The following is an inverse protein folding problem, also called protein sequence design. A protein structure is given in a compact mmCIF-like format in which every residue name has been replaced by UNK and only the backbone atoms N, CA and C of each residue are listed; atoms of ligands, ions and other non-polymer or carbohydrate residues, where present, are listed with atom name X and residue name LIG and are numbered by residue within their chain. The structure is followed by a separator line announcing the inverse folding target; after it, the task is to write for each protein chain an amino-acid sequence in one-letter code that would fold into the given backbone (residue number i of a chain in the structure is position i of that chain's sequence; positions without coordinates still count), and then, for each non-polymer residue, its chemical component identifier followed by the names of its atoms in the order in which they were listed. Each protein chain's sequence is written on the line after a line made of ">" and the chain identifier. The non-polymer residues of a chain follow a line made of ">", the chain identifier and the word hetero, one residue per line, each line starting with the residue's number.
data_IF_188948132811
#
_entry.id   IF_188948132811
#
_cell.length_a   1.000
_cell.length_b   1.000
_cell.length_c   1.000
_cell.angle_alpha   90.00
_cell.angle_beta   90.00
_cell.angle_gamma   90.00
#
_symmetry.space_group_name_H-M   'P 1'
#
loop_
_entity.id
_entity.type
_entity.pdbx_description
1 polymer ?
#
# COMPACT_ATOMS: atom_id res chain seq x y z
N UNK A 1 -31.81 52.18 -20.26
CA UNK A 1 -32.83 52.34 -18.71
C UNK A 1 -32.37 51.26 -17.95
N UNK A 2 -31.11 50.87 -17.24
CA UNK A 2 -31.15 51.44 -15.68
C UNK A 2 -32.24 50.70 -14.67
N UNK A 3 -31.25 49.39 -14.06
CA UNK A 3 -31.35 48.95 -13.00
C UNK A 3 -30.48 47.68 -12.87
N UNK A 4 -29.54 48.14 -12.00
CA UNK A 4 -28.62 47.27 -11.90
C UNK A 4 -27.69 47.69 -10.81
N UNK A 5 -27.68 47.87 -9.77
CA UNK A 5 -26.40 48.08 -8.43
C UNK A 5 -27.14 48.08 -7.05
N UNK A 6 -27.97 46.86 -6.39
CA UNK A 6 -28.01 46.93 -4.59
C UNK A 6 -27.65 45.05 -4.10
N UNK A 7 -26.71 44.61 -5.12
CA UNK A 7 -26.46 43.34 -3.95
C UNK A 7 -25.48 42.98 -3.94
N UNK A 8 -24.43 43.85 -3.38
CA UNK A 8 -23.00 43.37 -2.91
C UNK A 8 -22.31 44.17 -1.79
N UNK A 9 -22.90 44.04 -0.57
CA UNK A 9 -22.36 44.73 0.62
C UNK A 9 -22.83 44.10 1.30
N UNK A 10 -23.35 43.06 1.81
CA UNK A 10 -23.57 42.10 2.84
C UNK A 10 -23.02 40.97 2.99
N UNK A 11 -22.18 40.25 1.94
CA UNK A 11 -21.19 39.07 2.11
C UNK A 11 -20.13 39.21 2.46
N UNK A 12 -19.55 40.13 2.69
CA UNK A 12 -18.18 40.50 2.92
C UNK A 12 -18.46 40.85 4.74
N UNK A 13 -19.17 40.92 5.66
CA UNK A 13 -19.08 41.37 6.78
C UNK A 13 -19.26 39.85 7.35
N UNK A 14 -19.66 39.05 6.94
CA UNK A 14 -19.90 37.43 7.28
C UNK A 14 -18.63 36.91 7.62
N UNK A 15 -17.79 36.68 6.41
CA UNK A 15 -16.54 36.36 6.72
C UNK A 15 -15.19 36.93 8.27
N UNK A 16 -15.65 37.85 8.12
CA UNK A 16 -14.70 38.58 9.09
C UNK A 16 -14.92 37.82 10.95
N UNK A 17 -16.61 37.12 11.07
CA UNK A 17 -16.56 37.41 12.34
C UNK A 17 -15.85 35.80 12.67
N UNK A 18 -15.91 34.70 11.49
CA UNK A 18 -15.90 33.47 11.78
C UNK A 18 -13.99 33.08 11.95
N UNK A 19 -13.06 34.05 11.43
CA UNK A 19 -12.04 34.23 11.82
C UNK A 19 -11.14 34.37 13.30
N UNK A 20 -11.87 35.31 14.08
CA UNK A 20 -11.55 35.51 15.37
C UNK A 20 -12.23 34.73 15.90
N UNK A 21 -13.01 33.85 15.64
CA UNK A 21 -13.18 32.56 17.09
C UNK A 21 -12.10 31.65 17.06
N UNK A 22 -11.73 30.96 15.91
CA UNK A 22 -10.56 30.41 15.87
C UNK A 22 -9.30 30.53 16.20
N UNK A 23 -8.40 31.33 16.55
CA UNK A 23 -7.47 31.62 17.27
C UNK A 23 -7.35 31.93 18.94
N UNK A 24 -8.57 32.43 19.27
CA UNK A 24 -9.30 32.29 20.84
C UNK A 24 -9.01 30.80 21.05
N UNK A 25 -9.16 29.97 20.36
CA UNK A 25 -9.19 28.93 20.90
C UNK A 25 -7.98 27.89 20.80
N UNK A 26 -7.21 28.50 20.21
CA UNK A 26 -5.85 27.87 19.74
C UNK A 26 -4.87 27.77 20.90
N UNK A 27 -4.96 29.18 21.23
CA UNK A 27 -4.24 29.58 22.53
C UNK A 27 -4.28 29.44 23.78
N UNK A 28 -5.54 28.66 24.60
CA UNK A 28 -6.37 28.20 25.16
C UNK A 28 -5.51 26.90 25.47
N UNK A 29 -5.75 26.23 24.81
CA UNK A 29 -5.10 24.78 24.20
C UNK A 29 -3.21 24.69 24.51
N UNK A 30 -2.63 25.73 24.19
CA UNK A 30 -1.10 26.32 24.66
C UNK A 30 -1.07 26.31 26.14
N UNK A 31 -1.65 26.99 26.79
CA UNK A 31 -1.73 27.05 28.22
C UNK A 31 -1.57 26.12 29.33
N UNK A 32 -2.41 25.15 28.98
CA UNK A 32 -2.78 23.56 30.11
C UNK A 32 -1.24 22.68 30.39
N UNK A 33 -0.40 22.98 29.19
CA UNK A 33 0.76 22.05 28.89
C UNK A 33 2.24 21.77 29.25
N UNK A 34 1.91 22.75 30.32
CA UNK A 34 3.62 23.89 30.74
C UNK A 34 3.59 23.66 32.38
N UNK A 35 2.91 22.79 33.16
CA UNK A 35 2.47 22.70 34.48
C UNK A 35 2.52 21.32 34.56
N UNK A 36 3.29 21.20 35.44
CA UNK A 36 3.62 19.39 35.63
C UNK A 36 4.97 18.67 35.84
N UNK A 37 5.77 19.20 36.02
CA UNK A 37 7.26 18.45 37.05
C UNK A 37 7.84 19.00 37.46
N UNK A 38 8.12 18.41 38.77
CA UNK A 38 9.36 18.90 39.60
C UNK A 38 8.63 17.97 40.97
N UNK A 39 9.47 16.87 41.44
CA UNK A 39 9.59 16.44 43.03
C UNK A 39 9.49 15.10 42.84
N UNK A 40 10.01 14.23 43.08
CA UNK A 40 10.84 13.64 44.37
C UNK A 40 12.17 12.39 44.34
N UNK A 41 12.99 13.35 45.09
CA UNK A 41 14.56 12.64 44.95
C UNK A 41 14.38 12.34 46.53
N UNK A 42 14.95 11.37 47.06
CA UNK A 42 15.64 10.76 48.21
C UNK A 42 14.90 9.97 49.11
N UNK A 43 15.17 8.55 49.17
CA UNK A 43 16.31 8.35 50.37
C UNK A 43 16.46 6.65 50.12
N UNK A 44 17.81 6.88 50.01
CA UNK A 44 18.53 5.24 50.50
C UNK A 44 18.51 5.12 52.28
N UNK A 45 18.59 3.14 51.95
CA UNK A 45 19.17 2.73 53.12
C UNK A 45 19.67 1.33 53.52
N UNK A 46 20.00 0.73 53.44
CA UNK A 46 20.90 -0.23 53.71
C UNK A 46 19.99 -1.24 54.41
N UNK A 47 20.08 -2.45 54.37
CA UNK A 47 20.41 -3.95 54.81
C UNK A 47 20.92 -4.76 54.36
N UNK A 48 22.06 -5.63 54.75
CA UNK A 48 22.82 -6.31 54.67
C UNK A 48 22.32 -7.32 55.35
N UNK A 49 21.74 -8.52 54.69
CA UNK A 49 21.97 -9.84 55.70
C UNK A 49 22.04 -10.79 54.61
N UNK A 50 23.30 -11.73 54.28
CA UNK A 50 23.56 -13.23 53.43
C UNK A 50 22.64 -14.23 54.13
N UNK A 51 22.18 -14.99 52.76
CA UNK A 51 22.21 -16.53 52.70
C UNK A 51 22.86 -17.18 51.49
N UNK A 52 23.35 -17.57 51.19
CA UNK A 52 24.14 -18.55 49.90
C UNK A 52 23.42 -19.80 50.14
N UNK A 53 22.82 -19.81 48.84
CA UNK A 53 22.40 -21.08 47.99
C UNK A 53 22.99 -21.20 46.37
N UNK A 54 23.69 -22.31 46.43
CA UNK A 54 24.22 -22.09 45.35
C UNK A 54 22.97 -23.25 44.50
N UNK A 55 22.40 -22.68 43.57
CA UNK A 55 21.87 -23.86 42.41
C UNK A 55 22.26 -23.37 41.18
N UNK A 56 23.20 -23.97 40.40
CA UNK A 56 23.86 -24.07 39.45
C UNK A 56 22.38 -24.33 38.15
N UNK A 57 21.31 -23.79 38.05
CA UNK A 57 20.72 -24.08 36.80
C UNK A 57 21.39 -23.28 35.82
N UNK A 58 21.84 -24.22 35.03
CA UNK A 58 22.14 -24.37 33.70
C UNK A 58 20.87 -23.54 32.50
N UNK A 59 20.74 -22.28 33.01
CA UNK A 59 19.91 -21.58 31.94
C UNK A 59 20.84 -21.44 30.84
N UNK A 60 20.09 -22.42 30.02
CA UNK A 60 20.49 -22.46 28.85
C UNK A 60 20.12 -21.34 27.67
N UNK A 61 20.76 -20.54 27.62
CA UNK A 61 20.63 -19.52 26.90
C UNK A 61 20.88 -20.06 25.38
N UNK A 62 19.40 -20.38 24.55
CA UNK A 62 19.11 -20.20 23.56
C UNK A 62 19.57 -18.78 22.62
N UNK A 63 20.91 -19.24 22.50
CA UNK A 63 21.60 -18.22 21.42
C UNK A 63 20.41 -17.92 20.29
N UNK A 64 19.69 -16.92 20.21
CA UNK A 64 18.72 -16.55 19.54
C UNK A 64 19.53 -16.76 17.77
N UNK A 65 18.92 -17.52 17.17
CA UNK A 65 19.32 -17.73 15.76
C UNK A 65 18.95 -16.36 15.18
N UNK A 66 19.81 -15.41 14.76
CA UNK A 66 19.34 -14.35 14.58
C UNK A 66 18.47 -14.43 13.00
N UNK A 67 17.69 -13.61 12.67
CA UNK A 67 16.40 -14.11 11.16
C UNK A 67 17.64 -13.94 10.11
N UNK A 68 17.31 -15.19 9.28
CA UNK A 68 17.55 -15.67 8.20
C UNK A 68 17.10 -15.30 7.03
N UNK A 69 15.21 -14.49 7.14
CA UNK A 69 14.71 -14.01 5.88
C UNK A 69 13.96 -12.78 6.18
N UNK A 70 13.85 -11.75 5.67
CA UNK A 70 13.58 -10.20 5.69
C UNK A 70 11.80 -10.31 4.58
N UNK A 71 10.94 -9.73 5.24
CA UNK A 71 10.20 -9.38 4.36
C UNK A 71 9.78 -8.34 4.51
N UNK A 72 9.47 -7.53 3.61
CA UNK A 72 9.11 -6.07 3.11
C UNK A 72 7.50 -6.06 2.53
N UNK A 73 6.80 -5.61 3.49
CA UNK A 73 5.16 -5.57 3.29
C UNK A 73 5.17 -3.73 2.37
N UNK A 74 4.46 -3.40 1.62
CA UNK A 74 4.68 -2.18 0.83
C UNK A 74 3.14 -2.29 0.71
N UNK A 75 2.34 -1.07 1.29
CA UNK A 75 0.93 -0.45 1.19
C UNK A 75 0.55 -0.48 -0.18
N UNK A 76 -0.59 -0.04 -0.56
CA UNK A 76 -1.73 0.26 -1.57
C UNK A 76 -1.91 1.78 -1.71
N UNK A 77 -2.65 2.46 -2.89
CA UNK A 77 -2.74 3.59 -2.47
C UNK A 77 -3.46 4.27 -1.54
N UNK A 78 -3.70 5.41 -1.32
CA UNK A 78 -4.31 5.62 0.10
C UNK A 78 -3.91 4.75 1.18
N UNK A 79 -3.33 4.16 1.80
CA UNK A 79 -3.31 3.13 2.19
C UNK A 79 -1.97 4.07 3.68
N UNK A 80 -2.26 3.78 5.14
CA UNK A 80 -1.19 3.66 5.55
C UNK A 80 -0.65 2.81 5.95
N UNK A 81 0.33 2.85 6.59
CA UNK A 81 1.16 1.47 7.16
C UNK A 81 0.87 0.44 8.41
N UNK A 82 0.13 1.67 9.24
CA UNK A 82 -0.90 0.78 10.15
C UNK A 82 -1.60 -0.14 10.01
N UNK A 83 -2.40 0.03 9.32
CA UNK A 83 -3.27 -0.44 8.47
C UNK A 83 -2.54 -1.99 7.74
N UNK A 84 -1.86 -2.47 7.83
CA UNK A 84 -0.85 -3.60 7.63
C UNK A 84 -0.23 -4.18 8.89
N UNK A 85 -0.33 -4.18 9.96
CA UNK A 85 0.55 -4.48 11.00
C UNK A 85 -0.10 -5.41 11.37
N UNK A 86 -1.73 -5.84 11.45
CA UNK A 86 -1.90 -7.34 11.69
C UNK A 86 -1.68 -8.15 10.63
N UNK A 87 -1.52 -7.59 9.21
CA UNK A 87 -0.65 -8.44 8.29
C UNK A 87 0.37 -8.94 8.22
N UNK A 88 1.40 -8.01 8.73
CA UNK A 88 2.57 -8.55 9.15
C UNK A 88 2.72 -9.43 10.39
N UNK A 89 2.34 -9.80 11.23
CA UNK A 89 2.15 -10.02 12.06
C UNK A 89 1.36 -11.79 11.74
N UNK A 90 0.65 -11.68 11.43
CA UNK A 90 0.06 -13.27 10.52
C UNK A 90 0.86 -13.96 9.61
N UNK A 91 1.53 -12.79 8.63
CA UNK A 91 2.66 -13.62 7.59
C UNK A 91 3.85 -13.83 8.51
N UNK A 92 4.45 -13.11 9.37
CA UNK A 92 5.20 -13.48 10.13
C UNK A 92 5.51 -14.98 10.85
N UNK A 93 3.99 -14.93 11.50
CA UNK A 93 3.60 -16.23 12.10
C UNK A 93 3.79 -17.52 10.99
N UNK A 94 3.11 -16.92 10.03
CA UNK A 94 2.82 -18.62 8.63
C UNK A 94 4.27 -18.10 7.90
N UNK A 95 4.96 -17.96 8.13
CA UNK A 95 6.45 -17.79 7.79
C UNK A 95 7.22 -18.75 8.78
N UNK A 96 7.03 -18.00 9.80
CA UNK A 96 7.77 -18.88 10.93
C UNK A 96 7.68 -19.93 11.28
N UNK A 97 6.13 -20.63 11.32
CA UNK A 97 5.66 -22.16 11.07
C UNK A 97 6.25 -22.98 9.95
N UNK A 98 6.47 -22.60 8.62
CA UNK A 98 7.12 -22.91 7.15
C UNK A 98 8.50 -23.02 7.41
N UNK A 99 9.16 -22.19 8.10
CA UNK A 99 10.96 -22.25 8.33
C UNK A 99 11.29 -22.68 9.77
N UNK A 100 10.58 -22.62 10.52
CA UNK A 100 11.03 -23.03 12.05
C UNK A 100 11.39 -21.75 12.73
N UNK A 101 11.29 -20.85 12.21
CA UNK A 101 11.19 -19.51 13.10
C UNK A 101 12.24 -18.47 11.82
N UNK A 102 13.11 -17.52 12.50
CA UNK A 102 13.84 -16.94 11.76
C UNK A 102 13.18 -15.70 10.34
N UNK A 103 12.40 -15.38 10.87
CA UNK A 103 11.83 -13.99 9.65
C UNK A 103 11.44 -13.40 10.21
N UNK A 104 11.92 -11.70 9.83
CA UNK A 104 11.34 -10.72 9.64
C UNK A 104 10.32 -10.20 9.05
N UNK A 105 9.30 -9.11 9.67
CA UNK A 105 8.17 -8.96 8.32
C UNK A 105 8.30 -7.42 8.94
N UNK A 106 8.71 -6.78 8.24
CA UNK A 106 8.04 -5.06 8.29
C UNK A 106 7.44 -4.10 7.24
N UNK A 107 6.90 -3.37 7.49
CA UNK A 107 5.94 -2.38 6.74
C UNK A 107 6.55 -1.18 6.23
N UNK A 108 6.92 -1.31 5.14
CA UNK A 108 7.20 0.47 4.96
C UNK A 108 6.58 1.53 5.45
N UNK A 109 7.36 2.80 5.85
CA UNK A 109 6.40 3.18 6.66
C UNK A 109 5.55 4.47 5.63
N UNK A 110 5.26 4.07 4.62
CA UNK A 110 3.95 4.92 3.79
C UNK A 110 2.66 5.26 4.60
N UNK A 111 2.83 6.99 4.60
CA UNK A 111 1.58 7.33 5.65
C UNK A 111 0.37 7.51 4.40
N UNK A 112 -0.76 7.97 5.27
CA UNK A 112 -1.90 7.98 4.21
C UNK A 112 -1.86 9.43 3.53
N UNK A 113 -1.16 10.75 3.91
CA UNK A 113 -0.83 11.63 3.92
C UNK A 113 0.25 11.55 2.81
N UNK A 114 1.23 10.69 3.07
CA UNK A 114 2.39 10.48 1.39
C UNK A 114 1.63 10.27 0.21
N UNK A 115 0.60 9.89 -0.24
CA UNK A 115 -0.15 9.68 -1.23
C UNK A 115 -0.61 11.60 -1.71
N UNK A 116 -0.95 12.51 -1.47
CA UNK A 116 -2.02 13.83 -1.04
C UNK A 116 -0.93 14.20 -2.55
N UNK A 117 0.09 14.37 -2.72
CA UNK A 117 0.90 15.03 -3.79
C UNK A 117 0.68 14.78 -5.17
N UNK A 118 0.91 12.74 -5.08
CA UNK A 118 0.53 12.06 -6.46
C UNK A 118 -1.47 12.13 -6.99
N UNK A 119 -1.96 12.85 -5.94
CA UNK A 119 -3.67 13.26 -6.69
C UNK A 119 -2.99 14.55 -7.02
N UNK A 120 -2.50 15.34 -7.00
CA UNK A 120 -2.08 17.16 -7.10
C UNK A 120 -1.00 16.84 -8.54
N UNK A 121 -0.97 16.01 -8.80
CA UNK A 121 0.51 15.35 -9.89
C UNK A 121 1.48 15.72 -9.75
N UNK A 122 1.75 15.03 -8.61
CA UNK A 122 3.20 14.77 -7.62
C UNK A 122 3.69 13.35 -8.12
N UNK A 123 4.97 13.25 -8.19
CA UNK A 123 5.46 11.96 -8.25
C UNK A 123 5.61 11.43 -6.75
N UNK A 124 5.74 10.02 -7.12
CA UNK A 124 6.09 9.15 -6.11
C UNK A 124 7.48 8.84 -5.48
N UNK A 125 8.58 9.89 -5.78
CA UNK A 125 9.40 9.44 -4.64
C UNK A 125 9.20 9.12 -3.50
N UNK A 126 8.54 9.84 -2.60
CA UNK A 126 8.05 10.05 -1.01
C UNK A 126 7.72 8.40 -0.63
N UNK A 127 7.28 7.88 -1.39
CA UNK A 127 6.85 6.38 -1.12
C UNK A 127 7.80 4.90 -1.44
N UNK A 128 8.62 5.83 -2.65
CA UNK A 128 9.76 4.94 -3.40
C UNK A 128 11.14 5.08 -2.11
N UNK A 129 11.19 6.11 -1.51
CA UNK A 129 11.88 6.26 -0.49
C UNK A 129 12.06 5.59 0.82
N UNK A 130 10.53 5.37 1.49
CA UNK A 130 10.24 4.66 2.51
C UNK A 130 10.61 2.91 1.79
N UNK A 131 9.88 2.69 0.92
CA UNK A 131 10.18 1.21 0.01
C UNK A 131 11.53 1.45 0.32
N UNK A 132 12.41 2.01 -0.37
CA UNK A 132 14.13 2.00 -0.18
C UNK A 132 14.79 2.01 1.86
N UNK A 133 14.20 2.75 2.28
CA UNK A 133 14.63 2.61 3.86
C UNK A 133 13.99 1.40 4.28
N UNK A 134 12.70 0.76 4.39
CA UNK A 134 12.70 -0.44 5.18
C UNK A 134 13.26 -1.60 4.35
N UNK A 135 13.37 -1.79 3.35
CA UNK A 135 14.88 -2.76 2.20
C UNK A 135 15.62 -2.50 3.23
N UNK A 136 16.50 -1.83 3.07
CA UNK A 136 17.71 -1.71 3.15
C UNK A 136 17.71 -2.00 5.10
N UNK A 137 16.73 -1.43 5.50
CA UNK A 137 16.57 -1.88 7.20
C UNK A 137 16.30 -3.38 7.45
N UNK A 138 15.65 -4.07 6.91
CA UNK A 138 15.41 -5.52 6.57
C UNK A 138 16.58 -6.31 6.56
N UNK A 139 17.56 -5.48 5.09
CA UNK A 139 18.42 -6.37 4.44
C UNK A 139 19.65 -6.85 5.54
N UNK A 140 19.88 -5.28 6.09
CA UNK A 140 20.71 -5.13 7.51
C UNK A 140 20.26 -6.50 8.65
N UNK A 141 19.25 -6.66 9.38
CA UNK A 141 18.45 -6.90 10.35
C UNK A 141 19.28 -8.56 10.00
N UNK A 142 18.70 -9.28 8.42
CA UNK A 142 19.23 -10.42 7.94
C UNK A 142 20.88 -10.09 7.28
N UNK A 143 21.43 -9.37 8.06
CA UNK A 143 23.25 -9.43 7.89
C UNK A 143 23.88 -9.22 6.46
N UNK A 144 22.93 -8.18 5.20
CA UNK A 144 23.00 -7.87 3.95
C UNK A 144 22.33 -9.21 3.30
N UNK A 145 21.83 -10.09 3.84
CA UNK A 145 20.99 -11.02 2.57
C UNK A 145 19.61 -9.96 2.11
N UNK A 146 19.41 -10.37 0.81
CA UNK A 146 18.21 -9.78 -0.17
C UNK A 146 17.26 -10.14 0.73
N UNK A 147 16.22 -9.53 0.44
CA UNK A 147 14.94 -9.81 0.96
C UNK A 147 13.85 -9.75 -0.11
N UNK A 148 12.67 -10.47 0.49
CA UNK A 148 10.90 -10.08 -0.42
C UNK A 148 10.73 -9.09 -0.20
N UNK A 149 9.84 -8.53 -0.83
CA UNK A 149 8.77 -7.56 -1.43
C UNK A 149 7.51 -8.15 -0.85
N UNK A 150 6.61 -7.99 -0.36
CA UNK A 150 5.15 -8.49 -0.73
C UNK A 150 4.35 -7.25 -0.93
N UNK A 151 4.21 -6.51 -1.87
CA UNK A 151 3.57 -5.74 -2.72
C UNK A 151 1.93 -5.45 -2.82
N UNK A 152 0.70 -5.03 -2.16
CA UNK A 152 -0.09 -4.64 -2.35
C UNK A 152 -0.88 -3.44 -3.55
N UNK A 153 -1.31 -4.04 -4.36
CA UNK A 153 -2.21 -2.78 -5.42
C UNK A 153 -0.94 -2.04 -6.08
N UNK A 154 -1.63 -0.73 -5.70
CA UNK A 154 -0.26 -0.10 -6.09
C UNK A 154 1.25 -0.14 -5.91
N UNK A 155 1.24 -0.93 -4.41
CA UNK A 155 2.81 -1.01 -4.16
C UNK A 155 3.40 -1.63 -5.26
N UNK A 156 2.82 -2.64 -5.66
CA UNK A 156 3.02 -3.46 -6.99
C UNK A 156 3.76 -3.03 -7.82
N UNK A 157 3.93 -1.95 -8.52
CA UNK A 157 4.01 -1.32 -9.33
C UNK A 157 5.41 -0.07 -8.78
N UNK A 158 5.17 0.23 -8.13
CA UNK A 158 6.08 0.89 -7.16
C UNK A 158 7.37 0.18 -6.83
N UNK A 159 7.08 -0.67 -6.25
CA UNK A 159 8.10 -2.01 -5.93
C UNK A 159 8.90 -2.38 -7.17
N UNK A 160 8.19 -2.09 -8.67
CA UNK A 160 9.06 -2.17 -9.67
C UNK A 160 9.88 -1.08 -10.10
N UNK A 161 9.35 -0.33 -10.10
CA UNK A 161 10.11 1.44 -9.88
C UNK A 161 10.99 1.40 -9.05
N UNK A 162 11.06 0.86 -7.70
CA UNK A 162 11.97 0.89 -6.85
C UNK A 162 13.12 0.38 -7.24
N UNK A 163 13.40 -1.46 -7.66
CA UNK A 163 13.92 -2.16 -8.39
C UNK A 163 14.46 -1.75 -9.13
N UNK A 164 14.39 -0.54 -10.13
CA UNK A 164 15.13 0.39 -11.55
C UNK A 164 16.05 0.82 -11.26
N UNK A 165 17.41 0.24 -12.17
CA UNK A 165 18.66 0.98 -12.45
C UNK A 165 18.50 2.43 -12.76
N UNK A 166 17.26 3.08 -13.42
CA UNK A 166 17.19 4.41 -13.62
C UNK A 166 17.61 5.33 -13.16
N UNK A 167 17.57 6.75 -13.24
CA UNK A 167 17.23 7.72 -11.75
C UNK A 167 15.54 7.58 -12.11
N UNK A 168 14.87 8.09 -11.05
CA UNK A 168 13.25 8.52 -10.97
C UNK A 168 13.43 9.70 -9.60
N UNK A 169 12.79 10.60 -10.37
CA UNK A 169 12.91 12.02 -9.55
C UNK A 169 14.95 12.45 -9.21
N UNK A 170 15.52 11.86 -9.82
CA UNK A 170 16.79 12.45 -9.80
C UNK A 170 17.83 11.62 -8.70
N UNK A 171 17.02 10.57 -8.59
CA UNK A 171 17.63 9.33 -7.61
C UNK A 171 17.29 7.63 -8.44
N UNK A 172 18.33 6.61 -8.27
CA UNK A 172 18.60 5.96 -8.97
C UNK A 172 18.66 4.47 -8.00
N UNK A 173 17.53 3.98 -7.43
CA UNK A 173 17.60 3.03 -6.08
C UNK A 173 18.35 1.90 -6.35
N UNK A 174 18.36 1.13 -7.65
CA UNK A 174 18.85 -0.23 -7.84
C UNK A 174 18.46 -0.95 -6.65
N UNK A 175 17.25 -1.09 -6.26
CA UNK A 175 16.87 -1.80 -5.24
C UNK A 175 16.69 -3.89 -5.70
N UNK A 176 16.97 -4.01 -6.82
CA UNK A 176 17.64 -5.11 -7.70
C UNK A 176 18.75 -5.91 -6.99
N UNK A 177 19.81 -5.15 -6.21
CA UNK A 177 20.71 -5.49 -5.25
C UNK A 177 19.91 -6.20 -3.68
N UNK A 178 19.14 -5.45 -3.63
CA UNK A 178 18.35 -5.92 -2.29
C UNK A 178 17.55 -6.28 -1.99
N UNK A 179 16.79 -7.00 -3.25
CA UNK A 179 15.52 -7.49 -3.53
C UNK A 179 15.97 -9.43 -4.38
N UNK A 180 15.36 -10.19 -3.66
CA UNK A 180 15.53 -11.69 -4.49
C UNK A 180 14.10 -12.08 -5.01
N UNK A 181 12.94 -11.56 -4.34
CA UNK A 181 11.66 -12.31 -4.68
C UNK A 181 10.74 -10.77 -4.31
N UNK A 182 9.59 -10.80 -5.49
CA UNK A 182 8.42 -9.89 -4.94
C UNK A 182 7.48 -10.51 -5.39
N UNK A 183 6.38 -10.06 -4.56
CA UNK A 183 4.90 -11.06 -4.56
C UNK A 183 4.11 -9.98 -4.56
N UNK A 184 3.30 -9.75 -5.53
CA UNK A 184 2.11 -8.25 -5.81
C UNK A 184 1.15 -9.00 -5.57
N UNK A 185 0.26 -8.42 -4.46
CA UNK A 185 -0.93 -8.40 -4.14
C UNK A 185 -2.07 -7.49 -5.08
N UNK A 186 -3.27 -7.83 -6.19
CA UNK A 186 -4.33 -7.30 -6.52
C UNK A 186 -3.11 -6.30 -7.78
N UNK A 187 -1.71 -6.48 -8.22
CA UNK A 187 -1.04 -4.94 -8.57
C UNK A 187 -1.76 -4.84 -9.60
N UNK A 188 -1.81 -3.75 -10.26
CA UNK A 188 -2.44 -3.22 -11.44
C UNK A 188 -1.44 -2.77 -12.31
N UNK A 189 -1.02 -4.15 -13.14
CA UNK A 189 0.52 -3.86 -13.62
C UNK A 189 0.36 -3.06 -15.39
N UNK A 190 -0.43 -3.39 -16.14
CA UNK A 190 -0.75 -2.92 -16.65
C UNK A 190 -2.22 -1.94 -16.88
N UNK A 191 -2.79 -0.98 -15.83
CA UNK A 191 -4.23 0.12 -15.42
C UNK A 191 -3.25 1.23 -16.98
N UNK A 192 -4.68 0.97 -17.77
CA UNK A 192 -5.02 2.24 -18.33
C UNK A 192 -5.09 3.55 -17.80
N UNK A 193 -5.84 3.47 -16.36
CA UNK A 193 -5.97 4.35 -15.56
C UNK A 193 -4.73 5.64 -15.80
N UNK A 194 -5.07 6.72 -15.95
CA UNK A 194 -4.10 8.14 -16.33
C UNK A 194 -4.17 8.15 -14.60
N UNK A 195 -5.17 8.22 -13.53
CA UNK A 195 -4.81 9.14 -12.80
C UNK A 195 -5.41 7.37 -11.77
N UNK A 196 -5.18 7.14 -10.34
CA UNK A 196 -4.00 8.32 -9.41
C UNK A 196 -2.03 8.02 -9.94
N UNK A 197 -2.07 7.55 -10.93
CA UNK A 197 0.30 7.41 -11.23
C UNK A 197 1.06 8.04 -11.59
N UNK A 198 0.22 9.42 -10.93
CA UNK A 198 1.83 10.48 -10.72
C UNK A 198 2.11 10.60 -11.93
N UNK A 199 3.04 11.70 -11.85
CA UNK A 199 3.80 12.57 -12.68
C UNK A 199 5.11 12.18 -12.65
N UNK A 200 5.86 11.33 -14.09
CA UNK A 200 7.37 11.47 -14.19
C UNK A 200 7.71 12.68 -14.36
N UNK A 201 8.44 13.15 -13.12
CA UNK A 201 8.87 14.97 -13.54
C UNK A 201 9.62 14.84 -14.89
N UNK A 202 8.99 15.99 -15.65
CA UNK A 202 10.10 16.36 -16.48
C UNK A 202 11.15 17.55 -15.50
N UNK A 203 12.51 16.64 -16.55
CA UNK A 203 13.89 17.39 -16.66
C UNK A 203 13.80 18.50 -17.05
N UNK A 204 14.14 19.37 -16.15
CA UNK A 204 14.35 20.83 -16.14
C UNK A 204 14.90 21.06 -18.03
N UNK A 205 14.25 22.21 -18.56
CA UNK A 205 14.14 22.16 -20.11
C UNK A 205 16.46 22.81 -19.75
N UNK A 206 17.24 21.91 -20.23
CA UNK A 206 18.24 22.28 -20.37
C UNK A 206 19.35 20.96 -20.40
N UNK A 207 18.65 19.81 -19.78
CA UNK A 207 19.64 18.81 -19.66
C UNK A 207 18.73 17.65 -20.46
N UNK A 208 19.76 17.35 -21.56
CA UNK A 208 19.65 17.06 -22.55
C UNK A 208 18.73 14.86 -22.18
N UNK A 209 17.67 14.66 -23.04
CA UNK A 209 17.26 12.84 -22.78
C UNK A 209 15.51 13.40 -22.20
N UNK A 210 15.00 14.21 -22.10
CA UNK A 210 13.65 14.46 -22.02
C UNK A 210 12.57 14.29 -22.99
N UNK A 211 13.36 13.99 -24.29
CA UNK A 211 12.85 13.95 -25.63
C UNK A 211 12.30 12.14 -25.56
N UNK A 212 13.07 11.22 -25.28
CA UNK A 212 12.99 9.99 -25.37
C UNK A 212 12.31 9.17 -25.23
N UNK A 213 11.13 9.60 -24.22
CA UNK A 213 10.03 8.82 -23.66
C UNK A 213 8.46 9.32 -24.37
N UNK A 214 7.90 8.27 -24.83
CA UNK A 214 6.64 8.23 -25.73
C UNK A 214 5.75 9.23 -25.10
N UNK A 215 5.31 9.68 -26.04
CA UNK A 215 3.81 10.77 -25.68
C UNK A 215 3.06 10.14 -24.46
N UNK A 216 2.56 9.13 -24.67
CA UNK A 216 1.62 7.93 -23.54
C UNK A 216 2.36 7.97 -22.42
N UNK A 217 3.72 8.02 -22.44
CA UNK A 217 4.38 7.70 -21.12
C UNK A 217 4.59 8.80 -20.64
N UNK A 218 4.50 9.86 -21.06
CA UNK A 218 4.68 11.28 -20.42
C UNK A 218 3.45 11.56 -19.76
N UNK A 219 3.84 11.80 -18.43
CA UNK A 219 3.08 11.96 -17.12
C UNK A 219 2.26 10.79 -16.40
N UNK A 220 2.75 9.78 -16.53
CA UNK A 220 2.63 8.59 -15.77
C UNK A 220 3.71 7.62 -15.57
N UNK A 221 3.59 7.58 -13.93
CA UNK A 221 4.97 6.90 -13.54
C UNK A 221 4.54 5.51 -13.59
N UNK A 222 3.48 4.72 -13.86
CA UNK A 222 3.10 3.46 -14.18
C UNK A 222 3.69 3.36 -15.83
N UNK A 223 3.33 3.76 -16.25
CA UNK A 223 3.65 4.11 -18.08
C UNK A 223 5.20 3.96 -18.22
N UNK A 224 5.77 5.27 -17.66
CA UNK A 224 7.36 5.13 -17.78
C UNK A 224 8.07 3.65 -16.97
N UNK A 225 7.11 2.73 -15.63
CA UNK A 225 7.90 1.73 -15.20
C UNK A 225 7.44 0.59 -16.09
N UNK A 226 6.55 0.46 -16.78
CA UNK A 226 6.79 -0.54 -17.97
C UNK A 226 7.14 -0.36 -19.04
N UNK A 227 7.30 0.64 -19.51
CA UNK A 227 8.54 1.23 -20.73
C UNK A 227 9.78 0.89 -20.29
N UNK A 228 10.15 1.34 -18.91
CA UNK A 228 11.93 1.59 -18.46
C UNK A 228 12.21 -0.20 -17.68
N UNK A 229 11.54 -0.86 -17.31
CA UNK A 229 10.82 -2.04 -16.80
C UNK A 229 10.20 -3.12 -17.18
N UNK A 230 9.96 -3.47 -18.72
CA UNK A 230 9.14 -4.66 -18.97
C UNK A 230 8.97 -6.06 -18.34
N UNK A 231 7.54 -6.35 -17.70
CA UNK A 231 7.96 -7.79 -17.46
C UNK A 231 8.65 -8.25 -15.77
N UNK A 232 9.18 -9.43 -15.91
CA UNK A 232 9.88 -9.56 -14.96
C UNK A 232 11.33 -9.33 -15.22
N UNK A 233 11.19 -8.03 -14.94
CA UNK A 233 12.68 -7.15 -15.92
C UNK A 233 13.98 -7.48 -15.58
N UNK A 234 14.33 -8.01 -14.01
CA UNK A 234 15.71 -8.25 -13.25
C UNK A 234 15.51 -9.46 -12.99
N UNK A 235 16.26 -10.64 -14.12
CA UNK A 235 16.41 -12.28 -13.98
C UNK A 235 16.87 -12.58 -12.42
N UNK A 236 17.53 -11.66 -11.83
CA UNK A 236 18.18 -12.13 -10.27
C UNK A 236 16.62 -11.85 -9.07
N UNK A 237 15.81 -11.48 -9.72
CA UNK A 237 14.56 -11.31 -8.65
C UNK A 237 13.35 -12.11 -9.42
N UNK A 238 12.87 -12.95 -8.53
CA UNK A 238 11.66 -13.91 -8.63
C UNK A 238 10.35 -12.89 -8.75
N UNK A 239 9.69 -13.36 -9.35
CA UNK A 239 8.08 -12.35 -9.45
C UNK A 239 7.06 -12.77 -9.46
N UNK A 240 5.59 -12.80 -8.59
CA UNK A 240 4.84 -13.92 -8.44
C UNK A 240 3.80 -12.96 -8.31
N UNK A 241 2.71 -12.65 -8.93
CA UNK A 241 1.43 -12.09 -9.25
C UNK A 241 0.36 -12.90 -8.56
N UNK A 242 -0.20 -12.56 -7.45
CA UNK A 242 -1.10 -13.19 -6.75
C UNK A 242 -2.62 -12.11 -6.83
N UNK A 243 -3.54 -12.75 -7.76
CA UNK A 243 -4.51 -11.98 -7.93
C UNK A 243 -5.94 -12.90 -7.32
N UNK A 244 -6.85 -12.08 -6.50
CA UNK A 244 -8.40 -12.40 -6.56
C UNK A 244 -8.93 -12.55 -7.55
N UNK A 245 -10.41 -13.62 -7.41
CA UNK A 245 -11.17 -13.53 -8.57
C UNK A 245 -12.73 -13.66 -8.00
N UNK A 246 -13.35 -13.00 -7.36
CA UNK A 246 -14.85 -13.09 -6.92
C UNK A 246 -15.87 -12.21 -7.21
N UNK A 247 -15.60 -11.05 -8.03
CA UNK A 247 -16.19 -10.04 -8.52
C UNK A 247 -16.56 -9.83 -10.24
N UNK A 248 -17.25 -10.29 -10.76
CA UNK A 248 -17.75 -10.06 -12.12
C UNK A 248 -18.22 -7.79 -12.07
N UNK A 249 -17.52 -7.37 -13.20
CA UNK A 249 -18.06 -6.28 -13.03
C UNK A 249 -19.85 -5.95 -14.24
N UNK A 250 -20.24 -4.70 -14.08
CA UNK A 250 -21.09 -4.86 -14.99
C UNK A 250 -21.08 -3.65 -15.97
N UNK A 251 -21.25 -3.37 -17.16
CA UNK A 251 -21.34 -2.33 -17.74
C UNK A 251 -22.69 -1.45 -17.51
N UNK A 252 -23.89 -2.05 -17.24
CA UNK A 252 -24.76 -0.80 -16.81
C UNK A 252 -25.34 -1.50 -15.15
N UNK A 253 -26.03 -0.48 -15.10
CA UNK A 253 -26.81 -0.48 -13.66
C UNK A 253 -28.64 -1.07 -13.93
N UNK A 254 -28.47 -2.39 -13.77
CA UNK A 254 -29.86 -3.11 -14.19
C UNK A 254 -30.79 -3.42 -13.54
N UNK A 255 -31.72 -2.01 -13.22
CA UNK A 255 -32.66 -1.48 -12.75
C UNK A 255 -33.67 -2.65 -12.66
N UNK A 256 -34.77 -2.81 -14.14
CA UNK A 256 -35.46 -3.54 -14.52
C UNK A 256 -35.01 -4.91 -14.14
N UNK A 257 -34.17 -5.49 -14.16
CA UNK A 257 -33.75 -7.01 -14.38
C UNK A 257 -34.24 -7.35 -12.74
N UNK A 258 -33.43 -6.08 -11.83
CA UNK A 258 -33.68 -6.31 -10.34
C UNK A 258 -34.83 -6.36 -9.90
N UNK A 259 -35.67 -5.26 -10.41
CA UNK A 259 -37.12 -5.95 -10.34
C UNK A 259 -38.16 -6.88 -10.93
N UNK A 260 -37.60 -7.71 -11.72
CA UNK A 260 -38.46 -8.34 -12.31
C UNK A 260 -37.62 -9.84 -12.22
N UNK A 261 -36.63 -9.95 -11.85
CA UNK A 261 -36.50 -11.53 -11.38
C UNK A 261 -37.01 -12.23 -10.25
N UNK A 262 -37.60 -12.99 -10.51
CA UNK A 262 -38.59 -14.26 -9.58
C UNK A 262 -36.87 -14.93 -8.82
N UNK A 263 -36.08 -14.49 -8.45
CA UNK A 263 -35.54 -15.39 -7.38
C UNK A 263 -36.16 -15.50 -5.63
N UNK A 264 -36.74 -16.09 -5.53
CA UNK A 264 -37.31 -16.17 -4.05
C UNK A 264 -36.68 -15.99 -3.00
N UNK A 265 -35.48 -16.45 -3.20
CA UNK A 265 -34.42 -16.21 -2.20
C UNK A 265 -33.53 -14.75 -1.86
N UNK A 266 -33.83 -13.88 -3.22
CA UNK A 266 -32.84 -12.64 -2.41
C UNK A 266 -34.39 -11.36 -2.41
N UNK A 267 -34.45 -10.35 -1.56
CA UNK A 267 -35.30 -9.42 -1.94
C UNK A 267 -34.92 -8.90 -2.97
N UNK A 268 -36.11 -8.39 -3.39
CA UNK A 268 -35.90 -6.84 -4.65
C UNK A 268 -34.44 -5.73 -3.84
N UNK A 269 -34.32 -5.32 -2.35
CA UNK A 269 -33.51 -4.10 -2.19
C UNK A 269 -32.12 -5.17 -2.54
N UNK A 270 -31.79 -6.66 -2.39
CA UNK A 270 -30.79 -6.72 -1.98
C UNK A 270 -30.01 -7.24 -3.21
N UNK A 271 -30.92 -7.30 -4.26
CA UNK A 271 -30.60 -7.57 -6.06
C UNK A 271 -30.33 -6.21 -6.03
N UNK A 272 -31.09 -4.79 -6.28
CA UNK A 272 -30.50 -3.78 -6.75
C UNK A 272 -29.19 -3.61 -6.05
N UNK A 273 -28.63 -3.90 -4.64
CA UNK A 273 -27.74 -3.52 -4.33
C UNK A 273 -26.71 -4.41 -5.24
N UNK A 274 -26.71 -5.69 -5.01
CA UNK A 274 -26.14 -6.34 -5.65
C UNK A 274 -25.63 -6.09 -7.27
N UNK A 275 -26.27 -5.84 -7.94
CA UNK A 275 -26.44 -4.98 -9.11
C UNK A 275 -25.68 -3.33 -9.23
N UNK A 276 -26.02 -2.67 -8.23
CA UNK A 276 -25.31 -1.81 -7.99
C UNK A 276 -23.66 -1.87 -7.64
N UNK A 277 -23.08 -2.93 -6.65
CA UNK A 277 -21.73 -3.08 -6.16
C UNK A 277 -21.43 -3.62 -7.64
N UNK A 278 -21.93 -4.07 -8.44
CA UNK A 278 -20.93 -4.78 -9.92
C UNK A 278 -20.84 -3.80 -10.83
N UNK A 279 -22.24 -2.75 -11.10
CA UNK A 279 -22.25 -1.95 -11.59
C UNK A 279 -20.80 -1.00 -11.27
N UNK A 280 -20.65 -0.52 -10.00
CA UNK A 280 -19.73 0.38 -9.47
C UNK A 280 -18.16 -0.33 -9.74
N UNK A 281 -17.98 -2.19 -9.50
CA UNK A 281 -16.98 -2.64 -9.91
C UNK A 281 -16.41 -2.46 -11.39
N UNK A 282 -17.71 -2.49 -12.16
CA UNK A 282 -17.38 -2.89 -13.62
C UNK A 282 -16.85 -1.03 -14.14
N UNK A 283 -17.43 -0.08 -13.69
CA UNK A 283 -16.51 1.22 -13.54
C UNK A 283 -15.28 1.29 -13.25
N UNK A 284 -14.63 1.07 -12.61
CA UNK A 284 -13.39 0.59 -11.83
C UNK A 284 -12.62 -0.08 -12.86
N UNK A 285 -13.08 -1.45 -13.21
CA UNK A 285 -12.55 -2.30 -14.03
C UNK A 285 -12.43 -1.55 -15.67
N UNK A 286 -13.61 -0.71 -16.17
CA UNK A 286 -13.44 -0.29 -17.64
C UNK A 286 -12.59 0.66 -17.63
N UNK A 287 -11.87 1.34 -16.38
CA UNK A 287 -11.27 2.60 -16.05
C UNK A 287 -9.69 1.56 -16.08
N UNK A 288 -9.72 0.57 -15.44
CA UNK A 288 -8.25 -0.21 -15.66
C UNK A 288 -8.00 -0.72 -16.75
N UNK A 289 -8.75 -2.00 -17.50
CA UNK A 289 -8.31 -2.41 -18.28
C UNK A 289 -9.71 -1.84 -19.70
N UNK A 290 -10.53 -1.60 -19.63
CA UNK A 290 -11.60 -0.66 -20.65
C UNK A 290 -12.31 -1.98 -20.73
N UNK A 291 -12.84 -2.60 -20.06
CA UNK A 291 -13.70 -3.90 -19.83
C UNK A 291 -14.47 -4.12 -18.72
N UNK A 292 -15.78 -3.40 -19.00
CA UNK A 292 -16.54 -3.42 -17.58
C UNK A 292 -17.30 -4.37 -17.13
N UNK A 293 -17.23 -5.64 -18.01
CA UNK A 293 -17.60 -6.97 -17.66
C UNK A 293 -16.18 -7.73 -17.10
N UNK A 294 -15.02 -7.18 -16.98
CA UNK A 294 -14.21 -8.21 -16.48
C UNK A 294 -14.32 -8.49 -15.38
N UNK A 295 -13.65 -9.61 -14.97
CA UNK A 295 -13.60 -10.55 -13.11
C UNK A 295 -12.45 -9.94 -12.87
N UNK A 296 -12.41 -9.63 -11.43
CA UNK A 296 -11.27 -9.60 -10.36
C UNK A 296 -11.96 -9.66 -9.34
N UNK A 297 -11.31 -8.88 -8.22
CA UNK A 297 -10.86 -9.12 -6.59
C UNK A 297 -11.66 -7.68 -6.13
N UNK A 298 -12.31 -7.44 -7.08
CA UNK A 298 -13.54 -5.69 -6.84
C UNK A 298 -12.86 -4.26 -7.02
N UNK A 299 -11.24 -4.73 -6.93
CA UNK A 299 -10.78 -2.97 -7.65
C UNK A 299 -10.18 -3.34 -8.88
N UNK A 300 -8.72 -4.79 -8.66
CA UNK A 300 -8.10 -4.61 -9.68
C UNK A 300 -8.35 -6.11 -10.67
N UNK A 301 -8.82 -5.83 -11.43
CA UNK A 301 -9.20 -6.86 -13.03
C UNK A 301 -7.96 -8.14 -12.88
N UNK A 302 -8.71 -8.92 -12.87
CA UNK A 302 -7.17 -10.67 -13.27
C UNK A 302 -6.08 -10.12 -14.28
N UNK A 303 -7.09 -9.66 -15.44
CA UNK A 303 -6.18 -9.43 -16.72
C UNK A 303 -4.81 -8.54 -16.75
N UNK A 304 -5.43 -7.67 -15.46
CA UNK A 304 -4.34 -6.60 -15.59
C UNK A 304 -3.33 -6.47 -14.45
N UNK A 305 -3.90 -7.44 -13.10
CA UNK A 305 -3.11 -8.15 -12.19
C UNK A 305 -2.01 -9.08 -13.02
N UNK A 306 -2.23 -9.85 -13.47
CA UNK A 306 -1.25 -10.70 -14.56
C UNK A 306 -0.63 -10.43 -15.92
N UNK A 307 -0.75 -9.40 -15.93
CA UNK A 307 0.08 -8.72 -17.56
C UNK A 307 1.74 -8.48 -16.81
N UNK A 308 2.24 -8.69 -15.82
CA UNK A 308 3.77 -8.97 -15.81
C UNK A 308 4.42 -10.18 -16.70
N UNK A 309 4.71 -10.32 -17.56
CA UNK A 309 5.42 -11.22 -18.68
C UNK A 309 6.51 -11.86 -17.74
N UNK A 310 6.52 -12.87 -17.60
CA UNK A 310 7.69 -13.64 -17.35
C UNK A 310 7.14 -13.79 -15.45
N UNK A 311 6.43 -13.02 -15.12
CA UNK A 311 6.47 -13.68 -13.68
C UNK A 311 5.51 -15.03 -13.41
N UNK A 312 5.28 -15.75 -12.37
CA UNK A 312 4.89 -16.70 -11.73
C UNK A 312 3.26 -15.97 -11.49
N UNK A 313 2.10 -16.64 -11.90
CA UNK A 313 0.68 -15.90 -11.55
C UNK A 313 -0.03 -16.73 -10.49
N UNK A 314 -0.40 -16.42 -9.61
CA UNK A 314 -1.69 -17.61 -8.55
C UNK A 314 -3.10 -16.51 -8.56
N UNK A 315 -4.17 -17.52 -8.75
CA UNK A 315 -5.56 -16.51 -8.93
C UNK A 315 -6.44 -17.24 -7.61
N UNK A 316 -6.76 -16.42 -6.54
CA UNK A 316 -7.38 -16.66 -5.51
C UNK A 316 -9.06 -17.07 -5.87
N UNK A 317 -9.10 -17.67 -5.95
CA UNK A 317 -10.83 -17.76 -5.96
C UNK A 317 -11.89 -17.10 -4.77
N UNK A 318 -12.46 -15.94 -5.04
CA UNK A 318 -13.26 -15.85 -3.63
C UNK A 318 -12.49 -14.58 -3.11
N UNK A 319 -11.38 -14.33 -3.24
CA UNK A 319 -11.02 -13.23 -2.38
C UNK A 319 -10.86 -11.60 -2.98
N UNK A 320 -11.13 -11.18 -1.84
CA UNK A 320 -11.45 -9.16 -2.15
C UNK A 320 -9.78 -8.58 -2.55
N UNK A 321 -9.70 -7.47 -2.63
CA UNK A 321 -8.37 -6.44 -2.76
C UNK A 321 -8.40 -6.24 -1.57
N UNK A 322 -8.99 -5.76 -0.46
CA UNK A 322 -8.81 -5.11 0.88
C UNK A 322 -10.26 -5.42 1.86
N UNK A 323 -9.70 -5.34 3.05
CA UNK A 323 -10.62 -5.34 4.07
C UNK A 323 -12.08 -4.71 3.84
N UNK A 324 -11.43 -3.29 3.43
CA UNK A 324 -12.66 -2.21 3.03
C UNK A 324 -13.98 -2.39 1.56
N UNK A 325 -13.62 -3.53 0.77
CA UNK A 325 -14.13 -3.72 -0.38
C UNK A 325 -14.90 -5.36 0.16
N UNK A 326 -14.45 -6.21 0.79
CA UNK A 326 -15.24 -7.34 0.98
C UNK A 326 -14.23 -8.37 2.13
N UNK A 327 -14.72 -9.15 2.45
CA UNK A 327 -13.79 -10.66 3.48
C UNK A 327 -13.88 -12.36 2.70
N UNK A 328 -13.46 -13.14 2.55
CA UNK A 328 -12.03 -12.62 2.57
C UNK A 328 -11.08 -12.01 1.89
N UNK A 329 -9.99 -11.19 2.19
CA UNK A 329 -8.77 -10.77 0.99
C UNK A 329 -7.59 -10.99 1.61
N UNK A 330 -6.67 -10.22 0.83
CA UNK A 330 -5.32 -11.09 1.29
C UNK A 330 -4.38 -11.13 1.85
N UNK A 331 -4.51 -10.15 3.20
CA UNK A 331 -4.63 -9.95 4.04
C UNK A 331 -5.27 -10.91 5.06
N UNK A 332 -6.36 -11.10 5.14
CA UNK A 332 -6.62 -12.90 5.97
C UNK A 332 -6.24 -13.19 6.47
N UNK A 333 -6.26 -14.14 7.37
CA UNK A 333 -4.96 -15.41 7.81
C UNK A 333 -4.90 -16.55 7.02
N UNK A 334 -6.11 -16.84 6.59
CA UNK A 334 -6.58 -18.19 5.86
C UNK A 334 -6.16 -17.98 4.63
N UNK A 335 -5.56 -17.03 4.00
CA UNK A 335 -5.20 -16.22 2.59
C UNK A 335 -4.54 -16.03 2.44
N UNK A 336 -3.18 -15.41 3.50
CA UNK A 336 -1.83 -15.55 3.92
C UNK A 336 -1.16 -16.64 3.67
N UNK A 337 -1.88 -17.69 4.47
CA UNK A 337 -1.16 -18.99 4.57
C UNK A 337 -1.69 -19.68 2.79
N UNK A 338 -2.22 -18.96 1.69
CA UNK A 338 -2.69 -19.64 0.38
C UNK A 338 -1.17 -19.22 -0.74
N UNK A 339 -0.85 -17.68 -0.20
CA UNK A 339 0.55 -16.89 -0.56
C UNK A 339 1.68 -16.87 0.02
N UNK A 340 1.68 -17.22 0.93
CA UNK A 340 3.08 -16.95 1.84
C UNK A 340 4.40 -17.80 1.85
N UNK A 341 3.81 -18.84 0.98
CA UNK A 341 5.22 -19.50 0.83
C UNK A 341 6.04 -18.96 -0.49
N UNK A 342 5.71 -18.31 -1.26
CA UNK A 342 6.12 -17.36 -2.48
C UNK A 342 7.18 -16.00 -1.29
N UNK A 343 6.95 -15.79 -0.70
CA UNK A 343 7.77 -15.47 0.06
C UNK A 343 9.34 -15.89 0.28
N UNK A 344 9.22 -17.54 0.49
CA UNK A 344 11.06 -17.62 0.80
C UNK A 344 11.21 -18.53 -0.49
N UNK A 345 12.77 -18.60 -0.30
CA UNK A 345 13.70 -19.03 -1.35
C UNK A 345 13.16 -20.06 -2.16
#
# INVERSE_FOLDING_TARGET
>A
MTRDATISRDASRARGRACARGEARARARRRRARGGGARAAARASRRDDGDDYDEDEDVETTSGRGATRAVVLVPGFLSDWRAYADVAEALERSLARATGGGVVVDVARVAGADWWPTLAGGDFSVIVDAIDACVRKCSAEVNGAKVCVVAHSAGGWLTRLYLGSEPYCGKAYRGEKFVDAVVTLGAPHASMERYPFGRVPERRRGEGEASSLPEDARGSSLAYTNLKYPGAFYESVRYVNVVGDVVAGSPSFDVIGALCDDDDENTVLERLRERWSAYVVGVSYAANCGDASARGDGVCPVATALSLDGAENVILPGVYHGANIGDPWYGSPDVIDAWSSHCLP
#
